data_IF_406541166617
#
_entry.id   IF_406541166617
#
_cell.length_a   1.000
_cell.length_b   1.000
_cell.length_c   1.000
_cell.angle_alpha   90.00
_cell.angle_beta   90.00
_cell.angle_gamma   90.00
#
_symmetry.space_group_name_H-M   'P 1'
#
loop_
_entity.id
_entity.type
_entity.pdbx_description
1 polymer ?
#
# COMPACT_ATOMS: atom_id res chain seq x y z
N UNK A 1 11.62 14.33 -4.95
CA UNK A 1 10.87 14.47 -6.27
C UNK A 1 9.16 15.31 -6.46
N UNK A 2 9.40 16.27 -7.12
CA UNK A 2 8.37 17.03 -7.51
C UNK A 2 7.21 16.52 -8.24
N UNK A 3 5.88 16.52 -7.23
CA UNK A 3 5.10 15.93 -7.88
C UNK A 3 3.86 16.70 -8.40
N UNK A 4 3.55 17.17 -9.53
CA UNK A 4 2.43 17.99 -9.96
C UNK A 4 1.28 17.98 -9.50
N UNK A 5 0.70 19.37 -8.79
CA UNK A 5 -0.57 19.31 -7.87
C UNK A 5 -1.41 20.22 -8.86
N UNK A 6 -2.58 19.78 -9.21
CA UNK A 6 -3.62 20.61 -9.77
C UNK A 6 -5.09 21.01 -9.23
N UNK A 7 -5.41 22.29 -9.79
CA UNK A 7 -6.04 23.39 -8.54
C UNK A 7 -7.45 22.50 -9.73
N UNK A 8 -8.56 22.16 -8.97
CA UNK A 8 -9.43 21.43 -9.04
C UNK A 8 -10.92 22.49 -9.13
N UNK A 9 -11.00 23.23 -8.16
CA UNK A 9 -12.38 23.88 -7.85
C UNK A 9 -12.54 24.69 -6.88
N UNK A 10 -12.90 25.75 -6.65
CA UNK A 10 -13.32 26.52 -5.85
C UNK A 10 -14.51 26.64 -4.96
N UNK A 11 -14.62 25.61 -3.42
CA UNK A 11 -16.14 25.20 -3.00
C UNK A 11 -16.36 26.23 -1.61
N UNK A 12 -17.18 26.99 -1.56
CA UNK A 12 -17.61 27.75 -0.13
C UNK A 12 -16.36 28.17 0.20
N UNK A 13 -15.34 29.34 -0.77
CA UNK A 13 -14.09 29.82 -0.02
C UNK A 13 -12.72 29.29 0.05
N UNK A 14 -12.76 27.55 0.14
CA UNK A 14 -12.11 27.25 -0.10
C UNK A 14 -11.70 26.30 -1.42
N UNK A 15 -10.06 26.77 -1.59
CA UNK A 15 -9.31 26.05 -3.31
C UNK A 15 -9.03 24.50 -2.84
N UNK A 16 -9.29 23.80 -3.48
CA UNK A 16 -9.48 22.21 -3.58
C UNK A 16 -8.53 22.36 -4.67
N UNK A 17 -7.56 21.76 -4.54
CA UNK A 17 -6.09 20.86 -4.71
C UNK A 17 -6.35 19.57 -5.22
N UNK A 18 -5.25 18.89 -6.37
CA UNK A 18 -5.49 17.89 -6.31
C UNK A 18 -3.69 17.48 -6.76
N UNK A 19 -3.17 16.54 -5.54
CA UNK A 19 -1.82 16.13 -6.18
C UNK A 19 -2.17 14.92 -7.00
N UNK A 20 -0.97 14.51 -7.86
CA UNK A 20 -1.04 13.74 -8.97
C UNK A 20 -0.29 13.07 -8.94
N UNK A 21 -0.30 12.32 -7.74
CA UNK A 21 1.20 10.83 -7.19
C UNK A 21 0.71 9.50 -8.31
N UNK A 22 -0.61 9.86 -9.30
CA UNK A 22 -0.66 8.79 -10.27
C UNK A 22 0.59 8.78 -11.23
N UNK A 23 0.84 10.52 -11.68
CA UNK A 23 2.03 11.11 -12.69
C UNK A 23 3.40 11.40 -11.95
N UNK A 24 3.69 10.52 -11.25
CA UNK A 24 5.20 9.78 -10.78
C UNK A 24 5.42 8.92 -11.98
N UNK A 25 6.38 9.34 -12.87
CA UNK A 25 7.63 9.00 -14.07
C UNK A 25 8.06 7.65 -13.77
N UNK A 26 7.37 6.83 -12.76
CA UNK A 26 7.69 5.55 -12.73
C UNK A 26 7.05 4.20 -12.87
N UNK A 27 7.68 3.12 -13.06
CA UNK A 27 6.55 1.92 -13.36
C UNK A 27 5.57 1.73 -12.48
N UNK A 28 5.84 1.91 -11.27
CA UNK A 28 4.84 1.55 -10.30
C UNK A 28 4.58 2.95 -9.81
N UNK A 29 3.09 3.38 -9.86
CA UNK A 29 3.00 4.43 -9.95
C UNK A 29 2.27 4.68 -8.51
N UNK A 30 1.79 5.94 -8.14
CA UNK A 30 0.97 6.44 -6.81
C UNK A 30 1.38 5.95 -5.44
N UNK A 31 0.67 5.89 -4.95
CA UNK A 31 1.30 5.25 -2.88
C UNK A 31 1.98 4.24 -3.20
N UNK A 32 1.36 3.37 -4.17
CA UNK A 32 2.36 2.10 -4.23
C UNK A 32 4.05 2.53 -4.38
N UNK A 33 4.47 3.22 -5.26
CA UNK A 33 5.70 3.10 -5.22
C UNK A 33 6.13 4.11 -4.08
N UNK A 34 5.60 4.93 -3.32
CA UNK A 34 6.41 5.13 -2.28
C UNK A 34 6.17 4.42 -0.97
N UNK A 35 5.41 3.34 -0.99
CA UNK A 35 5.31 2.35 0.08
C UNK A 35 6.26 1.03 -0.27
N UNK A 36 6.52 1.03 -1.74
CA UNK A 36 7.26 -0.60 -1.86
C UNK A 36 8.89 0.31 -2.08
N UNK A 37 9.29 1.21 -2.42
CA UNK A 37 10.58 1.91 -2.53
C UNK A 37 11.34 1.47 -1.36
N UNK A 38 10.97 2.10 -0.19
CA UNK A 38 12.21 1.40 1.08
C UNK A 38 11.75 -0.20 1.30
N UNK A 39 10.53 -0.74 1.16
CA UNK A 39 10.91 -1.98 1.20
C UNK A 39 11.66 -2.80 0.00
N UNK A 40 11.72 -2.43 -1.22
CA UNK A 40 12.73 -2.96 -2.21
C UNK A 40 13.83 -2.71 -1.61
N UNK A 41 14.07 -1.58 -1.19
CA UNK A 41 16.19 -1.57 -0.88
C UNK A 41 16.49 -2.34 0.54
N UNK A 42 15.72 -2.40 1.18
CA UNK A 42 15.55 -3.35 2.58
C UNK A 42 15.65 -4.90 1.48
N UNK A 43 14.89 -5.69 1.15
CA UNK A 43 14.34 -6.64 0.39
C UNK A 43 16.33 -6.78 -0.38
N UNK A 44 16.58 -5.96 -1.26
CA UNK A 44 18.03 -6.34 -1.24
C UNK A 44 18.91 -6.19 -0.98
N UNK A 45 19.14 -5.45 0.19
CA UNK A 45 20.21 -5.22 1.27
C UNK A 45 20.44 -6.87 2.23
N UNK A 46 18.92 -7.09 2.20
CA UNK A 46 18.56 -8.79 2.88
C UNK A 46 19.17 -9.89 1.75
N UNK A 47 19.81 -8.98 1.06
CA UNK A 47 19.30 -10.43 -0.40
C UNK A 47 18.58 -11.41 -0.33
N UNK A 48 17.48 -10.67 -0.31
CA UNK A 48 16.27 -11.76 -0.64
C UNK A 48 16.13 -12.14 -1.78
N UNK A 49 15.97 -13.27 -2.17
CA UNK A 49 15.77 -13.68 -3.69
C UNK A 49 14.23 -13.80 -3.83
N UNK A 50 13.02 -13.68 -2.85
CA UNK A 50 11.61 -13.78 -3.45
C UNK A 50 10.84 -12.57 -2.23
N UNK A 51 10.36 -11.87 -2.96
CA UNK A 51 9.57 -10.79 -2.30
C UNK A 51 7.85 -11.81 -2.27
N UNK A 52 7.42 -12.11 -0.89
CA UNK A 52 5.57 -12.54 -0.73
C UNK A 52 5.09 -11.30 0.05
N UNK A 53 3.95 -11.50 -1.01
CA UNK A 53 2.48 -10.35 -0.25
C UNK A 53 1.59 -10.88 -0.39
N UNK A 54 0.57 -9.88 0.58
CA UNK A 54 -0.67 -10.25 0.53
C UNK A 54 -1.94 -9.24 -0.46
N UNK A 55 -2.91 -10.33 -0.86
CA UNK A 55 -3.97 -8.83 -1.08
C UNK A 55 -5.23 -9.29 -1.45
N UNK A 56 -6.44 -9.10 -1.98
CA UNK A 56 -7.74 -9.74 -2.28
C UNK A 56 -7.52 -9.58 -3.97
N UNK A 57 -8.43 -10.17 -4.46
CA UNK A 57 -8.34 -9.94 -6.16
C UNK A 57 -8.45 -8.94 -7.06
N UNK A 58 -8.93 -8.29 -6.37
CA UNK A 58 -8.11 -6.68 -7.38
C UNK A 58 -7.27 -5.62 -6.61
N UNK A 59 -6.45 -6.14 -6.48
CA UNK A 59 -5.25 -5.57 -4.87
C UNK A 59 -4.52 -4.95 -6.00
N UNK A 60 -4.90 -3.65 -6.05
CA UNK A 60 -3.47 -2.50 -6.69
C UNK A 60 -1.82 -3.12 -5.83
N UNK A 61 -2.06 -3.64 -4.78
CA UNK A 61 -0.84 -3.67 -4.43
C UNK A 61 -0.37 -5.12 -4.65
N UNK A 62 -0.86 -6.17 -4.92
CA UNK A 62 -0.31 -7.30 -5.83
C UNK A 62 0.09 -7.10 -6.75
N UNK A 63 -0.68 -6.20 -7.80
CA UNK A 63 0.04 -5.61 -9.16
C UNK A 63 0.93 -4.92 -8.96
N UNK A 64 0.97 -3.89 -8.40
CA UNK A 64 2.49 -3.10 -7.85
C UNK A 64 3.51 -3.85 -7.08
N UNK A 65 3.07 -5.17 -6.71
CA UNK A 65 5.22 -5.76 -6.16
C UNK A 65 5.04 -6.99 -7.17
N UNK A 66 4.26 -7.27 -8.06
CA UNK A 66 4.45 -7.94 -9.21
C UNK A 66 5.30 -7.13 -10.36
N UNK A 67 5.15 -6.28 -10.37
CA UNK A 67 5.69 -5.07 -11.46
C UNK A 67 6.78 -4.84 -10.55
N UNK A 68 7.18 -4.31 -9.45
CA UNK A 68 8.13 -4.23 -9.11
C UNK A 68 8.98 -5.00 -9.21
N UNK A 69 9.09 -6.86 -8.88
CA UNK A 69 9.49 -7.73 -8.65
C UNK A 69 10.31 -7.85 -10.28
N UNK A 70 9.46 -8.04 -11.31
CA UNK A 70 9.66 -8.21 -12.53
C UNK A 70 10.40 -7.05 -13.59
N UNK A 71 10.49 -5.47 -12.51
CA UNK A 71 11.46 -4.90 -13.19
C UNK A 71 12.96 -5.00 -12.50
N UNK A 72 12.89 -5.78 -11.62
CA UNK A 72 13.87 -5.61 -10.63
C UNK A 72 15.01 -7.14 -10.74
N UNK A 73 14.14 -8.14 -11.46
CA UNK A 73 14.41 -9.45 -11.61
C UNK A 73 14.28 -10.85 -9.82
N UNK A 74 13.45 -9.72 -9.41
CA UNK A 74 12.89 -10.55 -7.83
C UNK A 74 11.70 -11.49 -8.18
N UNK A 75 12.24 -12.43 -7.92
CA UNK A 75 10.47 -13.46 -7.82
C UNK A 75 9.45 -12.90 -6.63
N UNK A 76 8.02 -12.71 -7.76
CA UNK A 76 7.12 -12.66 -6.30
C UNK A 76 6.23 -13.68 -6.02
N UNK A 77 5.67 -13.38 -4.71
CA UNK A 77 4.22 -14.25 -4.48
C UNK A 77 3.88 -13.70 -4.00
N UNK A 78 2.19 -13.95 -4.66
CA UNK A 78 0.99 -13.21 -3.83
C UNK A 78 0.30 -13.83 -2.98
N UNK A 79 0.03 -13.49 -2.23
CA UNK A 79 -1.26 -14.60 -1.65
C UNK A 79 -2.34 -13.85 -1.72
N UNK A 80 -3.67 -14.73 -2.60
CA UNK A 80 -4.83 -13.96 -2.83
C UNK A 80 -5.89 -14.89 -1.98
N UNK A 81 -6.88 -13.77 -1.05
CA UNK A 81 -7.68 -13.51 -0.83
C UNK A 81 -9.27 -14.67 -1.80
N UNK A 82 -9.71 -15.68 -1.63
CA UNK A 82 -10.61 -16.06 -2.01
C UNK A 82 -9.97 -17.63 -3.26
N UNK A 83 -10.57 -18.43 -2.80
CA UNK A 83 -10.07 -19.73 -3.46
C UNK A 83 -10.80 -19.88 -4.71
N UNK A 84 -11.81 -18.99 -5.27
CA UNK A 84 -13.01 -18.74 -6.13
C UNK A 84 -12.32 -17.92 -7.27
N UNK A 85 -11.06 -17.65 -7.16
CA UNK A 85 -10.36 -16.56 -8.03
C UNK A 85 -9.54 -17.41 -8.98
N UNK A 86 -9.00 -18.74 -8.13
CA UNK A 86 -7.95 -19.46 -9.16
C UNK A 86 -9.09 -20.14 -10.59
N UNK A 87 -9.91 -20.19 -10.70
CA UNK A 87 -10.95 -21.28 -11.55
C UNK A 87 -11.13 -19.27 -12.37
N UNK A 88 -11.74 -18.22 -12.10
CA UNK A 88 -11.65 -17.05 -12.66
C UNK A 88 -10.48 -16.37 -12.85
N UNK A 89 -9.44 -16.60 -12.87
CA UNK A 89 -8.42 -15.57 -12.90
C UNK A 89 -8.61 -15.36 -14.38
N UNK A 90 -8.69 -16.20 -15.72
CA UNK A 90 -8.87 -15.07 -16.45
C UNK A 90 -10.10 -13.94 -16.84
N UNK A 91 -10.68 -14.02 -15.99
CA UNK A 91 -11.61 -12.98 -15.92
C UNK A 91 -11.28 -11.60 -14.99
N UNK A 92 -10.14 -11.69 -14.46
CA UNK A 92 -9.89 -10.83 -13.64
C UNK A 92 -8.26 -10.20 -14.21
N UNK A 93 -8.12 -8.90 -14.69
CA UNK A 93 -7.27 -8.37 -15.23
C UNK A 93 -6.02 -7.95 -13.80
N UNK A 94 -6.22 -7.41 -13.11
CA UNK A 94 -5.35 -7.10 -11.86
C UNK A 94 -4.28 -8.59 -11.66
N UNK A 95 -5.35 -10.07 -11.48
CA UNK A 95 -4.41 -10.86 -11.34
C UNK A 95 -3.48 -11.64 -12.81
N UNK A 96 -4.31 -11.73 -13.77
CA UNK A 96 -3.70 -11.59 -15.19
C UNK A 96 -2.38 -10.46 -15.21
N UNK A 97 -2.52 -9.53 -15.07
CA UNK A 97 -1.34 -8.28 -14.88
C UNK A 97 -0.29 -8.78 -13.91
N UNK A 98 -0.82 -9.52 -12.53
CA UNK A 98 0.11 -10.11 -11.66
C UNK A 98 1.03 -10.88 -12.14
N UNK A 99 -0.03 -12.09 -12.91
CA UNK A 99 1.16 -13.27 -13.77
C UNK A 99 1.78 -12.59 -14.52
N UNK A 100 1.23 -11.86 -15.65
CA UNK A 100 2.15 -11.71 -16.93
C UNK A 100 3.27 -10.81 -16.17
N UNK A 101 3.83 -10.32 -14.78
CA UNK A 101 4.63 -9.73 -14.60
C UNK A 101 5.64 -10.87 -13.52
N UNK A 102 5.04 -12.27 -13.73
CA UNK A 102 6.07 -13.11 -13.32
C UNK A 102 5.78 -13.77 -12.00
N UNK A 103 4.75 -12.91 -11.11
CA UNK A 103 3.91 -13.42 -9.75
C UNK A 103 3.07 -14.64 -9.49
N UNK A 104 4.00 -15.61 -8.77
CA UNK A 104 2.96 -16.73 -8.77
C UNK A 104 1.97 -16.67 -7.45
N UNK A 105 0.80 -16.97 -7.95
CA UNK A 105 -0.07 -16.82 -6.88
C UNK A 105 -0.74 -17.76 -6.27
N UNK A 106 -1.19 -17.52 -5.15
CA UNK A 106 -1.20 -18.90 -3.85
C UNK A 106 -2.92 -18.33 -3.32
N UNK A 107 -3.47 -18.87 -3.93
CA UNK A 107 -5.02 -18.74 -3.61
C UNK A 107 -5.62 -19.93 -2.33
N UNK A 108 -6.33 -18.53 -1.28
CA UNK A 108 -6.62 -19.20 0.09
C UNK A 108 -7.68 -18.88 0.21
N UNK A 109 -8.72 -19.95 1.19
CA UNK A 109 -9.99 -19.35 1.39
C UNK A 109 -10.19 -18.28 1.87
N UNK A 110 -10.98 -17.24 2.55
CA UNK A 110 -10.80 -15.84 3.35
C UNK A 110 -10.98 -16.55 4.94
N UNK A 111 -11.19 -17.37 5.46
CA UNK A 111 -11.25 -18.36 6.80
C UNK A 111 -9.52 -18.84 7.11
N UNK A 112 -8.59 -19.08 5.89
CA UNK A 112 -7.14 -19.32 5.91
C UNK A 112 -6.31 -17.95 6.33
N UNK A 113 -7.01 -17.00 5.36
CA UNK A 113 -6.64 -15.59 4.62
C UNK A 113 -6.34 -14.41 6.34
N UNK A 114 -7.67 -14.77 7.24
CA UNK A 114 -7.57 -14.26 8.26
C UNK A 114 -6.48 -14.84 9.40
N UNK A 115 -6.14 -16.16 8.74
CA UNK A 115 -5.16 -16.74 9.99
C UNK A 115 -3.52 -16.17 9.76
N UNK A 116 -3.41 -15.43 8.50
CA UNK A 116 -2.13 -15.02 7.85
C UNK A 116 -1.01 -14.75 8.76
N UNK A 117 -0.98 -14.17 9.82
CA UNK A 117 -0.13 -13.66 10.86
C UNK A 117 -0.30 -14.66 12.33
N UNK A 118 -0.60 -16.06 12.06
CA UNK A 118 -0.32 -17.10 12.80
C UNK A 118 0.32 -17.95 12.22
N UNK A 119 1.44 -18.85 12.97
CA UNK A 119 2.30 -19.58 12.39
C UNK A 119 1.42 -20.92 12.11
N UNK A 120 0.68 -21.25 12.12
CA UNK A 120 -0.52 -22.22 11.44
C UNK A 120 -0.77 -21.77 10.20
N UNK A 121 -1.02 -20.92 9.93
CA UNK A 121 -0.89 -20.30 8.14
C UNK A 121 -0.05 -20.68 6.90
N UNK A 122 1.42 -20.62 7.28
CA UNK A 122 2.31 -21.07 6.90
C UNK A 122 2.59 -22.69 6.94
N UNK A 123 1.88 -23.37 7.81
CA UNK A 123 1.90 -24.65 7.83
C UNK A 123 0.64 -25.62 6.62
N UNK A 124 -0.40 -24.77 6.96
CA UNK A 124 -1.29 -25.00 5.85
C UNK A 124 -1.03 -24.73 4.29
N UNK A 125 -0.60 -23.35 4.25
CA UNK A 125 -0.16 -22.96 2.58
C UNK A 125 1.31 -23.61 2.23
N UNK A 126 1.83 -24.31 3.32
CA UNK A 126 2.75 -25.59 2.70
C UNK A 126 4.06 -24.70 2.51
N UNK A 127 4.46 -23.61 2.88
CA UNK A 127 5.60 -22.27 2.57
C UNK A 127 6.24 -22.03 3.78
N UNK A 128 7.30 -21.56 3.52
CA UNK A 128 8.41 -21.55 4.54
C UNK A 128 9.23 -19.92 4.29
N UNK A 129 8.18 -18.91 5.87
CA UNK A 129 8.24 -18.02 5.56
C UNK A 129 9.75 -17.04 5.63
N UNK A 130 10.91 -18.26 6.14
CA UNK A 130 12.09 -17.70 6.09
C UNK A 130 12.95 -17.32 4.86
N UNK A 131 12.61 -18.01 3.92
CA UNK A 131 12.51 -18.02 2.02
C UNK A 131 12.29 -16.66 1.34
N UNK A 132 11.28 -15.54 2.10
CA UNK A 132 11.01 -14.19 1.46
C UNK A 132 11.03 -13.25 2.78
N UNK A 133 11.41 -12.03 1.60
CA UNK A 133 11.21 -10.85 2.12
C UNK A 133 9.20 -10.60 2.05
N UNK A 134 8.85 -10.35 3.14
CA UNK A 134 7.59 -10.24 3.48
C UNK A 134 7.37 -8.66 3.77
N UNK A 135 6.23 -8.22 2.48
CA UNK A 135 5.70 -6.90 2.32
C UNK A 135 3.89 -7.47 3.21
N UNK A 136 3.57 -7.09 3.96
CA UNK A 136 2.01 -7.22 4.78
C UNK A 136 0.92 -6.33 3.55
N UNK A 137 -0.25 -7.25 3.84
CA UNK A 137 -1.32 -6.73 2.89
C UNK A 137 -1.25 -5.12 2.42
N UNK A 138 -1.66 -4.62 1.53
CA UNK A 138 -1.77 -3.13 1.26
C UNK A 138 -0.06 -2.26 1.32
N UNK A 139 0.86 -3.73 1.78
CA UNK A 139 2.49 -2.77 1.72
C UNK A 139 2.47 -1.93 3.20
N UNK A 140 1.83 -2.22 4.40
CA UNK A 140 1.84 -1.10 5.35
C UNK A 140 2.29 -1.51 6.33
N UNK A 141 4.06 -0.92 6.55
CA UNK A 141 4.70 -1.08 7.66
C UNK A 141 5.67 0.18 7.82
N UNK A 142 6.42 -0.37 8.58
CA UNK A 142 7.20 1.23 8.94
C UNK A 142 8.10 1.92 7.88
N UNK A 143 8.43 1.12 7.03
CA UNK A 143 9.18 1.69 5.68
C UNK A 143 8.15 2.02 4.56
N UNK A 144 6.97 1.41 4.34
CA UNK A 144 6.18 2.12 3.59
C UNK A 144 5.45 3.43 3.88
N UNK A 145 5.48 3.68 5.64
CA UNK A 145 5.10 5.20 5.83
C UNK A 145 6.35 5.85 6.14
N UNK A 146 7.47 5.41 6.10
CA UNK A 146 8.86 6.39 5.20
C UNK A 146 8.45 6.90 4.15
N UNK A 147 8.45 5.81 3.30
CA UNK A 147 8.50 6.00 1.91
C UNK A 147 7.15 7.40 1.55
N UNK A 148 5.91 6.82 2.00
CA UNK A 148 4.48 7.69 2.21
C UNK A 148 4.73 9.04 2.99
N UNK A 149 6.04 9.35 3.96
CA UNK A 149 6.27 10.67 4.92
C UNK A 149 7.01 11.73 3.42
N UNK A 150 7.54 11.11 2.74
CA UNK A 150 8.27 11.91 1.23
C UNK A 150 7.00 12.47 0.26
N UNK A 151 5.80 12.35 0.39
CA UNK A 151 4.99 13.08 -0.34
C UNK A 151 4.79 14.21 0.16
N UNK A 152 4.77 14.57 1.18
CA UNK A 152 4.92 15.87 1.76
C UNK A 152 6.23 16.87 1.89
N UNK A 153 6.25 17.99 1.27
CA UNK A 153 7.44 19.05 1.06
C UNK A 153 7.22 20.06 1.97
N UNK A 154 8.23 21.30 1.34
CA UNK A 154 7.79 22.44 2.31
C UNK A 154 7.08 23.49 1.63
N UNK A 155 6.41 23.40 0.37
CA UNK A 155 5.60 24.27 -0.73
C UNK A 155 4.53 23.40 -0.62
N UNK A 156 4.06 22.50 0.37
CA UNK A 156 2.67 21.63 0.70
C UNK A 156 2.43 22.45 2.39
N UNK A 157 3.63 23.31 2.76
CA UNK A 157 2.99 24.56 4.34
C UNK A 157 1.85 24.88 3.62
N UNK A 158 1.46 25.46 2.69
CA UNK A 158 0.37 26.42 2.28
C UNK A 158 -1.11 25.87 2.52
N UNK A 159 -0.94 24.25 2.25
CA UNK A 159 -2.38 23.83 2.58
C UNK A 159 -3.10 23.15 3.98
N UNK A 160 -4.01 23.81 4.44
CA UNK A 160 -4.60 23.78 5.65
C UNK A 160 -4.92 22.59 6.01
N UNK A 161 -5.46 21.82 5.49
CA UNK A 161 -6.16 20.53 5.20
C UNK A 161 -5.66 19.78 4.32
N UNK A 162 -5.09 18.36 4.35
CA UNK A 162 -4.77 17.26 4.10
C UNK A 162 -5.98 16.24 3.53
N UNK A 163 -6.44 15.33 2.42
CA UNK A 163 -6.97 14.44 2.56
C UNK A 163 -6.89 13.26 1.59
N UNK A 164 -6.73 12.05 2.23
CA UNK A 164 -6.35 10.79 1.52
C UNK A 164 -7.50 9.60 1.77
N UNK A 165 -7.79 8.93 0.78
CA UNK A 165 -8.39 7.45 0.73
C UNK A 165 -7.49 6.67 1.54
N UNK A 166 -8.11 5.88 2.79
CA UNK A 166 -7.66 4.96 3.73
C UNK A 166 -8.41 3.54 3.52
N UNK A 167 -7.12 2.79 2.93
CA UNK A 167 -7.74 1.26 2.93
C UNK A 167 -6.54 0.58 4.28
N UNK A 168 -5.49 0.40 4.43
CA UNK A 168 -4.75 -0.14 5.60
C UNK A 168 -3.96 0.69 6.10
N UNK A 169 -4.01 2.08 6.02
CA UNK A 169 -4.04 3.49 6.99
C UNK A 169 -2.03 3.59 6.64
N UNK A 170 -1.25 3.17 6.00
CA UNK A 170 0.13 3.51 5.65
C UNK A 170 0.35 4.27 5.21
N UNK A 171 -0.46 5.01 4.18
CA UNK A 171 -0.67 6.31 3.12
C UNK A 171 -0.87 7.74 4.18
N UNK A 172 -1.92 7.32 4.95
CA UNK A 172 -2.11 8.42 6.05
C UNK A 172 -1.19 8.80 7.32
N UNK A 173 -0.92 7.13 7.47
CA UNK A 173 0.43 7.44 8.48
C UNK A 173 1.51 8.22 7.95
N UNK A 174 1.99 8.10 6.94
CA UNK A 174 2.85 8.65 6.20
C UNK A 174 2.31 10.59 6.32
N UNK A 175 1.60 10.55 5.63
CA UNK A 175 0.99 12.20 5.98
C UNK A 175 0.92 12.67 7.27
N UNK A 176 0.68 12.17 8.26
CA UNK A 176 0.69 12.23 9.97
C UNK A 176 1.78 12.53 9.89
N UNK A 177 2.93 12.08 9.98
CA UNK A 177 4.09 11.98 9.84
C UNK A 177 4.93 12.72 9.52
N UNK A 178 5.06 13.77 8.44
CA UNK A 178 5.71 14.44 7.41
C UNK A 178 4.88 16.01 7.72
N UNK A 179 3.19 15.84 7.94
CA UNK A 179 2.37 17.27 8.12
C UNK A 179 3.18 18.05 9.35
N UNK A 180 2.98 19.17 8.77
CA UNK A 180 3.16 20.17 9.95
C UNK A 180 2.19 20.23 11.13
N UNK A 181 2.42 21.22 12.36
CA UNK A 181 1.40 21.25 13.62
C UNK A 181 0.12 22.13 12.75
N UNK A 182 0.18 22.90 12.06
CA UNK A 182 -0.67 23.69 11.46
C UNK A 182 -1.68 23.09 10.62
N UNK A 183 -1.42 21.96 9.56
CA UNK A 183 -2.04 21.14 9.15
C UNK A 183 -3.06 20.09 9.63
N UNK A 184 -3.80 19.73 8.97
CA UNK A 184 -5.07 18.75 9.82
C UNK A 184 -5.08 17.60 8.43
N UNK A 185 -5.15 16.72 9.24
CA UNK A 185 -4.80 15.28 8.30
C UNK A 185 -6.29 14.80 8.13
N UNK A 186 -7.24 14.54 7.19
CA UNK A 186 -8.44 14.01 7.33
C UNK A 186 -8.00 12.57 5.98
N UNK A 187 -8.92 11.35 6.44
CA UNK A 187 -8.45 10.56 6.12
C UNK A 187 -10.73 9.59 5.39
N UNK A 188 -10.32 9.33 4.42
CA UNK A 188 -11.69 8.99 4.17
C UNK A 188 -11.77 7.44 4.11
N UNK A 189 -12.44 6.42 4.99
CA UNK A 189 -12.52 4.54 5.01
C UNK A 189 -12.89 4.63 3.90
N UNK A 190 -12.07 3.71 3.10
CA UNK A 190 -12.49 3.02 1.71
C UNK A 190 -13.15 1.22 2.03
N UNK A 191 -12.76 0.96 3.23
CA UNK A 191 -12.60 -0.14 4.02
C UNK A 191 -13.25 -0.43 5.28
N UNK A 192 -14.51 -1.60 5.71
CA UNK A 192 -15.13 -1.43 6.55
C UNK A 192 -14.28 -2.57 7.51
N UNK A 193 -13.21 -1.77 8.17
CA UNK A 193 -12.16 -2.02 9.11
C UNK A 193 -12.19 -1.72 10.38
N UNK A 194 -12.39 -2.50 11.64
CA UNK A 194 -12.49 -1.85 13.05
C UNK A 194 -10.82 -1.24 13.63
N UNK A 195 -10.21 -1.68 13.61
CA UNK A 195 -9.40 -1.75 13.86
C UNK A 195 -8.14 -0.63 13.31
N UNK A 196 -8.68 -0.16 12.04
CA UNK A 196 -7.92 0.55 11.04
C UNK A 196 -7.46 2.17 12.03
N UNK A 197 -7.87 2.61 12.66
CA UNK A 197 -7.61 3.63 13.78
C UNK A 197 -6.64 3.64 14.30
N UNK A 198 -6.75 2.35 15.01
CA UNK A 198 -5.92 2.22 15.68
C UNK A 198 -4.39 1.58 15.11
N UNK A 199 -4.31 0.45 14.11
CA UNK A 199 -2.96 0.58 13.04
C UNK A 199 -2.54 1.92 12.64
N UNK A 200 -3.31 2.82 12.26
CA UNK A 200 -2.48 4.18 12.20
C UNK A 200 -2.05 4.53 13.60
N UNK A 201 -2.87 5.10 14.52
CA UNK A 201 -1.68 5.35 15.83
C UNK A 201 -0.72 4.62 16.02
N UNK A 202 -0.47 3.64 16.03
CA UNK A 202 0.58 2.24 15.70
C UNK A 202 1.97 3.48 14.97
N UNK A 203 2.00 4.00 13.89
CA UNK A 203 2.72 4.78 13.45
C UNK A 203 2.82 6.07 13.38
N UNK A 204 1.67 6.81 14.00
CA UNK A 204 1.94 8.18 14.69
C UNK A 204 1.97 8.74 15.92
N UNK A 205 2.34 9.48 16.02
CA UNK A 205 2.36 10.48 17.54
C UNK A 205 1.54 11.93 17.45
N UNK A 206 1.05 11.99 16.22
CA UNK A 206 0.03 13.64 16.16
C UNK A 206 -1.27 13.00 16.78
N UNK A 207 -1.78 14.47 17.11
CA UNK A 207 -3.36 14.72 17.43
C UNK A 207 -3.96 14.96 16.43
N UNK A 208 -3.90 15.74 15.62
CA UNK A 208 -4.80 16.24 14.36
C UNK A 208 -4.75 16.05 13.11
N UNK A 209 -5.75 14.44 13.62
CA UNK A 209 -5.66 13.81 12.11
C UNK A 209 -7.20 13.16 12.57
N UNK A 210 -8.44 12.77 11.32
CA UNK A 210 -9.11 12.09 11.82
C UNK A 210 -10.06 11.15 10.54
N UNK A 211 -10.66 10.08 11.18
CA UNK A 211 -10.90 9.36 10.24
C UNK A 211 -12.47 9.29 9.92
N UNK A 212 -12.91 9.75 8.71
CA UNK A 212 -13.87 9.31 8.16
C UNK A 212 -14.85 8.22 7.91
N UNK A 213 -15.68 7.21 8.48
CA UNK A 213 -16.08 6.39 7.28
C UNK A 213 -17.31 6.83 6.73
#
# INVERSE_FOLDING_TARGET
MKVRTDFLCELNQKKIWLRREDLIKEKVTGNKFRKLKYNLIEAKKMNSKAILTFGGAFSNHLYATALLGYINGIKTYGIVRGNEWKEKLKENPTLINCVNNGMTLIFVSRDIYKKKNNCAFWRIIKLNPSKFYIIPEGGTNELAVKGCSEMLDKNDNIYDVLCCPVGTGGTISGLIKSSTINQKIIGFSVLNYNNLKSDIDKHTNKKKWELNN
#
